data_IF_508365731872
#
_entry.id   IF_508365731872
#
_cell.length_a   1.000
_cell.length_b   1.000
_cell.length_c   1.000
_cell.angle_alpha   90.00
_cell.angle_beta   90.00
_cell.angle_gamma   90.00
#
_symmetry.space_group_name_H-M   'P 1'
#
loop_
_entity.id
_entity.type
_entity.pdbx_description
1 polymer ?
#
# COMPACT_ATOMS: atom_id res chain seq x y z
N UNK A 1 -27.68 -40.73 -7.89
CA UNK A 1 -27.17 -40.15 -9.02
C UNK A 1 -27.24 -41.10 -10.50
N UNK A 2 -27.50 -40.90 -11.45
CA UNK A 2 -28.10 -41.50 -12.51
C UNK A 2 -27.16 -42.32 -13.04
N UNK A 3 -27.22 -43.47 -13.16
CA UNK A 3 -25.81 -44.45 -13.96
C UNK A 3 -25.52 -44.18 -15.13
N UNK A 4 -25.97 -42.79 -15.69
CA UNK A 4 -24.99 -42.52 -17.23
C UNK A 4 -23.91 -41.70 -17.16
N UNK A 5 -23.42 -41.90 -16.39
CA UNK A 5 -21.90 -40.52 -16.06
C UNK A 5 -21.31 -41.44 -16.19
N UNK A 6 -19.92 -41.50 -16.76
CA UNK A 6 -18.91 -42.46 -16.97
C UNK A 6 -18.14 -42.30 -16.06
N UNK A 7 -17.37 -43.43 -15.51
CA UNK A 7 -16.47 -43.28 -13.96
C UNK A 7 -15.03 -42.05 -14.26
N UNK A 8 -15.05 -41.80 -15.32
CA UNK A 8 -14.01 -40.24 -15.41
C UNK A 8 -14.66 -38.99 -15.51
N UNK A 9 -15.74 -38.97 -15.60
CA UNK A 9 -16.66 -37.86 -15.41
C UNK A 9 -16.92 -37.98 -13.37
N UNK A 10 -17.05 -38.56 -13.40
CA UNK A 10 -17.43 -38.78 -12.17
C UNK A 10 -16.01 -38.26 -11.23
N UNK A 11 -14.98 -38.95 -11.18
CA UNK A 11 -13.52 -38.47 -10.91
C UNK A 11 -13.52 -36.88 -10.89
N UNK A 12 -13.37 -36.21 -12.09
CA UNK A 12 -13.18 -34.80 -12.48
C UNK A 12 -14.24 -34.18 -11.77
N UNK A 13 -15.62 -34.45 -11.67
CA UNK A 13 -16.35 -33.72 -10.89
C UNK A 13 -16.06 -33.77 -9.19
N UNK A 14 -15.40 -34.82 -8.56
CA UNK A 14 -14.93 -35.08 -7.28
C UNK A 14 -13.92 -34.59 -7.20
N UNK A 15 -13.18 -34.00 -8.30
CA UNK A 15 -11.83 -33.15 -8.11
C UNK A 15 -12.47 -31.88 -8.72
N UNK A 16 -13.38 -31.22 -8.92
CA UNK A 16 -13.71 -30.11 -8.80
C UNK A 16 -14.54 -29.64 -7.30
N UNK A 17 -15.01 -30.43 -6.39
CA UNK A 17 -15.89 -30.60 -5.09
C UNK A 17 -14.21 -30.12 -4.38
N UNK A 18 -13.51 -30.97 -4.61
CA UNK A 18 -12.65 -31.48 -3.33
C UNK A 18 -11.25 -30.16 -3.75
N UNK A 19 -11.37 -29.22 -5.02
CA UNK A 19 -10.70 -28.35 -5.43
C UNK A 19 -10.72 -26.94 -4.27
N UNK A 20 -9.63 -26.41 -4.11
CA UNK A 20 -9.42 -25.37 -2.71
C UNK A 20 -9.43 -23.79 -4.10
N UNK A 21 -9.13 -23.79 -5.08
CA UNK A 21 -8.84 -22.55 -5.53
C UNK A 21 -9.44 -22.47 -6.61
N UNK A 22 -10.04 -21.19 -7.12
CA UNK A 22 -11.17 -21.01 -8.22
C UNK A 22 -10.51 -21.39 -9.67
N UNK A 23 -9.63 -20.99 -9.97
CA UNK A 23 -8.47 -21.48 -11.27
C UNK A 23 -8.55 -23.43 -11.56
N UNK A 24 -8.79 -23.82 -10.19
CA UNK A 24 -8.71 -25.23 -10.22
C UNK A 24 -10.37 -26.26 -10.44
N UNK A 25 -11.13 -25.06 -9.30
CA UNK A 25 -12.44 -25.03 -9.76
C UNK A 25 -13.01 -24.89 -11.12
N UNK A 26 -12.43 -24.18 -11.42
CA UNK A 26 -13.17 -24.08 -13.21
C UNK A 26 -12.51 -25.05 -13.88
N UNK A 27 -11.43 -25.23 -14.20
CA UNK A 27 -10.52 -26.05 -15.22
C UNK A 27 -11.37 -27.50 -15.12
N UNK A 28 -11.58 -27.90 -13.38
CA UNK A 28 -12.20 -29.06 -13.44
C UNK A 28 -13.65 -29.89 -13.53
N UNK A 29 -14.46 -28.61 -13.86
CA UNK A 29 -15.73 -28.52 -14.06
C UNK A 29 -15.76 -28.27 -15.46
N UNK A 30 -14.80 -27.72 -16.29
CA UNK A 30 -14.22 -27.63 -17.97
C UNK A 30 -14.17 -29.16 -18.11
N UNK A 31 -12.90 -29.86 -17.47
CA UNK A 31 -12.68 -31.41 -17.33
C UNK A 31 -13.84 -32.38 -17.10
N UNK A 32 -14.52 -31.90 -16.34
CA UNK A 32 -15.77 -32.69 -15.98
C UNK A 32 -17.33 -32.41 -17.35
N UNK A 33 -17.78 -31.39 -17.83
CA UNK A 33 -18.67 -30.93 -18.81
C UNK A 33 -18.03 -31.47 -20.28
N UNK A 34 -16.73 -31.55 -20.60
CA UNK A 34 -16.08 -32.42 -21.68
C UNK A 34 -16.34 -33.67 -21.80
N UNK A 35 -16.26 -34.66 -20.43
CA UNK A 35 -16.61 -36.26 -20.70
C UNK A 35 -17.76 -36.37 -20.49
N UNK A 36 -18.55 -35.32 -19.90
CA UNK A 36 -19.97 -36.31 -19.99
C UNK A 36 -20.47 -35.99 -21.26
N UNK A 37 -21.42 -37.33 -21.76
CA UNK A 37 -22.33 -37.56 -22.94
C UNK A 37 -23.28 -37.11 -22.64
N UNK A 38 -23.75 -36.25 -24.11
CA UNK A 38 -24.94 -35.51 -24.49
C UNK A 38 -25.70 -35.67 -24.68
N UNK A 39 -26.57 -36.37 -24.12
CA UNK A 39 -27.81 -36.87 -24.30
C UNK A 39 -28.67 -36.51 -23.26
N UNK A 40 -30.27 -36.79 -23.56
CA UNK A 40 -31.53 -36.06 -22.80
C UNK A 40 -31.27 -36.67 -21.08
N UNK A 41 -30.90 -37.55 -21.18
CA UNK A 41 -30.52 -38.05 -19.72
C UNK A 41 -30.06 -37.00 -18.69
N UNK A 42 -28.70 -36.41 -18.99
CA UNK A 42 -27.81 -35.87 -18.57
C UNK A 42 -27.91 -34.42 -18.83
N UNK A 43 -28.63 -33.58 -19.73
CA UNK A 43 -29.05 -32.72 -20.41
C UNK A 43 -29.04 -31.77 -18.69
N UNK A 44 -30.05 -32.35 -18.08
CA UNK A 44 -30.36 -31.17 -16.62
C UNK A 44 -28.79 -30.67 -16.28
N UNK A 45 -27.73 -32.28 -16.40
CA UNK A 45 -26.67 -31.78 -15.56
C UNK A 45 -25.94 -31.15 -15.82
N UNK A 46 -26.06 -31.31 -17.23
CA UNK A 46 -25.07 -30.17 -18.37
C UNK A 46 -25.46 -29.05 -18.44
N UNK A 47 -26.70 -28.82 -18.17
CA UNK A 47 -27.04 -27.20 -18.05
C UNK A 47 -26.95 -26.32 -16.26
N UNK A 48 -26.67 -27.35 -15.56
CA UNK A 48 -26.85 -26.82 -14.30
C UNK A 48 -24.91 -26.33 -13.91
N UNK A 49 -24.45 -27.44 -14.39
CA UNK A 49 -22.54 -27.04 -14.57
C UNK A 49 -22.25 -26.20 -15.37
N UNK A 50 -22.85 -25.95 -16.79
CA UNK A 50 -22.68 -24.66 -17.62
C UNK A 50 -23.17 -23.43 -16.67
N UNK A 51 -23.90 -23.48 -16.02
CA UNK A 51 -24.77 -21.66 -15.30
C UNK A 51 -23.42 -22.10 -13.88
N UNK A 52 -22.80 -22.97 -13.22
CA UNK A 52 -21.98 -22.68 -12.14
C UNK A 52 -20.44 -22.30 -13.01
N UNK A 53 -20.24 -22.81 -13.86
CA UNK A 53 -18.93 -22.41 -14.60
C UNK A 53 -19.09 -21.49 -15.08
N UNK A 54 -20.15 -20.73 -15.73
CA UNK A 54 -20.17 -18.80 -16.35
C UNK A 54 -20.24 -18.19 -14.96
N UNK A 55 -20.57 -18.76 -13.48
CA UNK A 55 -20.71 -17.97 -12.13
C UNK A 55 -19.15 -17.69 -12.03
N UNK A 56 -18.28 -18.80 -11.98
CA UNK A 56 -17.14 -18.80 -11.91
C UNK A 56 -15.99 -18.14 -12.86
N UNK A 57 -16.30 -18.49 -14.03
CA UNK A 57 -15.52 -17.63 -14.61
C UNK A 57 -16.34 -15.60 -14.24
N UNK A 58 -17.42 -15.61 -14.49
CA UNK A 58 -17.55 -14.23 -13.86
C UNK A 58 -16.99 -13.59 -12.46
N UNK A 59 -16.87 -14.41 -11.76
CA UNK A 59 -16.24 -14.21 -10.16
C UNK A 59 -14.71 -13.74 -10.44
N UNK A 60 -13.78 -14.87 -11.45
CA UNK A 60 -12.88 -14.90 -11.62
C UNK A 60 -12.17 -13.37 -12.46
N UNK A 61 -12.98 -13.00 -13.21
CA UNK A 61 -12.87 -11.58 -14.04
C UNK A 61 -13.23 -10.37 -12.87
N UNK A 62 -14.32 -10.77 -12.24
CA UNK A 62 -14.25 -9.33 -11.33
C UNK A 62 -13.20 -9.20 -10.27
N UNK A 63 -12.66 -10.25 -9.96
CA UNK A 63 -11.38 -10.11 -8.93
C UNK A 63 -10.00 -9.92 -9.76
N UNK A 64 -9.79 -10.43 -11.03
CA UNK A 64 -8.80 -9.92 -11.79
C UNK A 64 -9.24 -8.38 -12.02
N UNK A 65 -10.20 -7.78 -12.58
CA UNK A 65 -10.39 -6.62 -12.67
C UNK A 65 -10.19 -5.51 -11.19
N UNK A 66 -10.76 -6.08 -10.19
CA UNK A 66 -10.52 -5.28 -8.85
C UNK A 66 -8.81 -5.11 -8.53
N UNK A 67 -8.42 -6.37 -9.11
CA UNK A 67 -6.79 -6.47 -9.19
C UNK A 67 -5.89 -5.51 -10.28
N UNK A 68 -6.44 -5.21 -10.88
CA UNK A 68 -5.81 -4.43 -12.15
C UNK A 68 -6.34 -3.02 -12.15
N UNK A 69 -7.18 -3.07 -11.24
CA UNK A 69 -7.99 -1.57 -11.10
C UNK A 69 -6.96 -0.84 -9.55
N UNK A 70 -6.77 -2.04 -8.82
CA UNK A 70 -6.17 -1.60 -7.87
C UNK A 70 -4.84 -1.34 -7.94
N UNK A 71 -4.17 -2.27 -8.95
CA UNK A 71 -2.63 -1.79 -9.43
C UNK A 71 -2.45 -0.64 -10.07
N UNK A 72 -3.52 0.07 -10.54
CA UNK A 72 -3.74 1.12 -11.55
C UNK A 72 -3.70 2.40 -10.68
N UNK A 73 -3.59 2.79 -9.29
CA UNK A 73 -3.88 4.28 -8.64
C UNK A 73 -2.49 4.13 -7.60
N UNK A 74 -1.39 3.89 -7.72
CA UNK A 74 -0.23 4.07 -7.00
C UNK A 74 -0.53 5.66 -6.56
N UNK A 75 -0.60 6.08 -5.52
CA UNK A 75 -0.98 7.19 -4.70
C UNK A 75 0.68 7.40 -4.95
N UNK A 76 0.64 9.12 -5.39
CA UNK A 76 1.99 9.54 -5.98
C UNK A 76 2.75 9.74 -4.17
N UNK A 77 2.22 9.91 -3.63
CA UNK A 77 2.46 9.84 -1.44
C UNK A 77 3.33 8.11 -1.42
N UNK A 78 2.74 7.29 -2.39
CA UNK A 78 3.55 5.88 -1.85
C UNK A 78 4.68 5.65 -2.61
N UNK A 79 5.67 6.50 -1.77
CA UNK A 79 7.44 6.49 -2.00
C UNK A 79 7.73 5.13 -1.52
N UNK A 80 9.01 4.26 -2.13
CA UNK A 80 9.28 3.01 -1.77
C UNK A 80 10.46 3.69 -1.44
N UNK A 81 10.49 3.44 0.36
CA UNK A 81 11.81 3.27 1.00
C UNK A 81 13.23 2.76 0.25
N UNK A 82 13.86 3.64 0.14
CA UNK A 82 15.94 2.88 -0.63
C UNK A 82 16.64 3.80 0.25
N UNK A 83 17.16 2.73 1.29
CA UNK A 83 18.31 3.16 2.30
C UNK A 83 17.73 4.37 3.06
N UNK A 84 18.26 4.90 3.83
CA UNK A 84 18.21 6.15 5.13
C UNK A 84 17.00 6.78 4.13
N UNK A 85 15.80 7.24 4.72
CA UNK A 85 15.20 8.05 4.31
C UNK A 85 15.00 9.15 5.20
N UNK A 86 14.89 10.52 4.94
CA UNK A 86 14.89 11.91 5.19
C UNK A 86 13.81 12.56 4.88
N UNK A 87 12.67 12.49 5.45
CA UNK A 87 11.51 13.73 5.03
C UNK A 87 11.86 15.58 4.80
N UNK A 88 11.63 15.94 4.48
CA UNK A 88 11.43 17.45 4.53
C UNK A 88 9.86 17.70 4.93
N UNK A 89 9.91 18.60 5.91
CA UNK A 89 8.66 19.01 6.12
C UNK A 89 8.35 20.87 6.35
N UNK A 90 7.56 21.14 6.47
CA UNK A 90 7.59 22.96 6.60
C UNK A 90 5.80 23.06 7.03
N UNK A 91 5.94 24.25 7.30
CA UNK A 91 4.19 24.87 7.88
C UNK A 91 3.40 25.12 6.74
N UNK A 92 2.37 25.39 6.37
CA UNK A 92 1.42 25.47 5.01
C UNK A 92 1.74 26.94 4.84
N UNK A 93 1.18 27.55 6.05
CA UNK A 93 1.32 29.20 6.47
C UNK A 93 2.27 30.04 6.02
N UNK A 94 3.55 29.04 6.15
CA UNK A 94 4.94 29.71 5.28
C UNK A 94 5.53 29.24 3.92
N UNK A 95 4.90 28.93 3.15
CA UNK A 95 5.15 29.19 2.03
C UNK A 95 6.76 29.83 1.72
N UNK A 96 7.15 28.76 0.75
CA UNK A 96 8.90 29.31 0.75
C UNK A 96 9.96 29.08 1.66
N UNK A 97 9.67 28.04 3.05
CA UNK A 97 10.69 27.88 3.95
C UNK A 97 11.74 26.92 3.21
N UNK A 98 11.88 26.93 1.35
CA UNK A 98 13.03 26.08 1.40
C UNK A 98 13.62 25.16 1.05
N UNK A 99 12.01 24.33 1.28
CA UNK A 99 12.35 22.66 1.18
C UNK A 99 12.69 22.23 -0.23
N UNK A 100 12.28 22.71 -1.16
CA UNK A 100 12.78 21.86 -2.98
C UNK A 100 14.09 22.96 -2.85
N UNK A 101 14.40 23.91 -2.37
CA UNK A 101 15.70 24.34 -3.36
C UNK A 101 16.56 24.02 -2.03
N UNK A 102 16.21 23.30 -0.76
CA UNK A 102 17.49 22.28 0.10
C UNK A 102 17.29 20.78 -0.61
N UNK A 103 16.47 20.42 -1.02
CA UNK A 103 16.63 19.08 -1.83
C UNK A 103 17.12 19.07 -3.03
N UNK A 104 17.29 20.41 -4.05
CA UNK A 104 17.62 20.69 -5.43
C UNK A 104 18.70 20.86 -4.82
N UNK A 105 19.44 21.83 -4.16
CA UNK A 105 20.80 21.52 -3.68
C UNK A 105 21.79 20.45 -3.79
N UNK A 106 21.23 19.71 -2.62
CA UNK A 106 21.73 18.04 -1.88
C UNK A 106 21.78 17.04 -2.98
N UNK A 107 20.83 17.50 -4.08
CA UNK A 107 20.64 16.12 -4.70
C UNK A 107 20.45 16.60 -6.41
N UNK A 108 20.61 18.18 -6.85
CA UNK A 108 20.25 18.10 -8.25
C UNK A 108 18.41 17.80 -8.68
N UNK A 109 18.05 17.33 -7.47
CA UNK A 109 16.55 16.80 -8.28
C UNK A 109 15.18 18.05 -7.80
N UNK A 110 14.31 17.73 -8.57
CA UNK A 110 13.32 19.21 -8.62
C UNK A 110 13.41 20.95 -8.87
N UNK A 111 14.35 21.08 -10.02
CA UNK A 111 15.14 22.49 -10.27
C UNK A 111 14.21 23.01 -10.64
N UNK A 112 12.89 22.82 -11.35
CA UNK A 112 11.91 23.13 -12.62
C UNK A 112 10.67 23.49 -11.37
N UNK A 113 11.08 23.04 -9.90
CA UNK A 113 9.97 23.39 -9.07
C UNK A 113 9.94 24.17 -7.74
N UNK A 114 11.57 24.31 -8.04
CA UNK A 114 11.81 25.45 -7.08
C UNK A 114 11.06 26.61 -6.92
N UNK A 115 10.81 27.51 -5.88
CA UNK A 115 9.82 28.36 -6.00
C UNK A 115 7.84 28.25 -6.00
N UNK A 116 7.99 27.07 -6.40
CA UNK A 116 6.56 26.77 -6.92
C UNK A 116 5.74 26.07 -5.46
N UNK A 117 4.36 25.72 -5.27
CA UNK A 117 3.64 24.94 -4.44
C UNK A 117 3.42 23.60 -4.81
N UNK A 118 4.48 22.51 -4.45
CA UNK A 118 4.73 20.69 -4.31
C UNK A 118 3.49 20.44 -4.16
N UNK A 119 2.62 20.11 -4.80
CA UNK A 119 1.35 18.97 -4.67
C UNK A 119 1.45 17.61 -4.13
N UNK A 120 2.41 17.52 -4.94
CA UNK A 120 2.78 15.86 -4.74
C UNK A 120 4.55 15.79 -4.37
N UNK A 121 4.67 14.83 -3.56
CA UNK A 121 6.16 14.68 -3.05
C UNK A 121 7.28 14.71 -4.13
N UNK A 122 8.06 15.10 -4.01
CA UNK A 122 9.51 15.28 -4.73
C UNK A 122 10.45 14.39 -3.66
N UNK A 123 11.02 13.22 -4.67
CA UNK A 123 12.49 12.63 -4.46
C UNK A 123 13.86 12.63 -5.02
N UNK A 124 14.60 12.96 -3.89
CA UNK A 124 15.80 13.21 -4.50
C UNK A 124 16.85 12.08 -4.04
N UNK A 125 17.93 11.53 -4.40
CA UNK A 125 19.05 10.86 -3.65
C UNK A 125 20.34 11.29 -3.30
N UNK A 126 20.94 11.55 -2.23
CA UNK A 126 22.08 12.40 -2.09
C UNK A 126 23.10 10.90 -1.05
N UNK A 127 24.04 11.36 -2.08
CA UNK A 127 25.21 9.85 -1.77
C UNK A 127 26.66 10.49 -1.15
N UNK A 128 26.67 9.99 0.37
CA UNK A 128 27.80 10.66 1.26
C UNK A 128 28.53 9.34 1.27
N UNK A 129 29.87 9.28 0.72
CA UNK A 129 30.62 8.42 0.67
C UNK A 129 29.65 7.09 0.28
N UNK A 130 30.26 6.18 0.72
CA UNK A 130 29.46 4.71 0.48
C UNK A 130 27.53 4.88 1.13
N UNK A 131 27.28 5.88 1.74
CA UNK A 131 26.04 5.87 2.15
C UNK A 131 25.04 6.39 0.98
N UNK A 132 23.88 6.18 0.75
CA UNK A 132 22.62 6.69 0.32
C UNK A 132 21.92 7.44 1.31
N UNK A 133 20.86 8.70 0.90
CA UNK A 133 20.29 9.21 1.54
C UNK A 133 19.11 9.50 0.57
N UNK A 134 17.91 8.44 0.70
CA UNK A 134 16.64 9.34 -0.03
C UNK A 134 15.86 10.54 0.67
N UNK A 135 16.05 11.44 -0.24
CA UNK A 135 15.74 13.15 0.20
C UNK A 135 14.36 13.04 0.15
N UNK A 136 13.30 13.38 0.61
CA UNK A 136 11.90 13.19 -0.02
C UNK A 136 11.23 14.99 0.54
N UNK A 137 11.10 15.73 -0.47
CA UNK A 137 10.20 16.89 -0.03
C UNK A 137 8.60 16.91 -0.05
N UNK A 138 8.13 16.22 1.08
CA UNK A 138 6.87 16.38 1.53
C UNK A 138 6.28 17.97 1.20
N UNK A 139 4.75 17.79 0.75
CA UNK A 139 4.01 19.05 0.62
C UNK A 139 3.99 19.26 2.56
N UNK A 140 3.71 21.03 1.92
CA UNK A 140 3.49 21.77 3.57
C UNK A 140 2.32 20.62 3.96
N UNK A 141 2.78 20.91 5.59
CA UNK A 141 1.36 20.36 6.80
C UNK A 141 0.78 21.21 6.71
N UNK A 142 -0.65 21.19 6.57
CA UNK A 142 -1.35 21.98 6.81
C UNK A 142 -2.08 21.92 8.23
N UNK A 143 -3.14 23.03 8.76
CA UNK A 143 -3.64 22.65 10.02
C UNK A 143 -5.01 21.72 9.75
N UNK A 144 -5.43 20.98 10.87
CA UNK A 144 -6.03 19.77 10.45
C UNK A 144 -5.69 18.38 9.66
N UNK A 145 -4.21 18.64 8.92
CA UNK A 145 -3.54 17.31 8.71
C UNK A 145 -3.79 16.24 9.00
N UNK A 146 -3.97 16.24 10.31
CA UNK A 146 -4.17 14.74 11.14
C UNK A 146 -5.66 14.59 10.85
N UNK A 147 -6.58 14.95 10.48
CA UNK A 147 -7.63 14.89 10.20
C UNK A 147 -7.99 14.12 9.03
N UNK A 148 -7.36 14.47 7.86
CA UNK A 148 -6.96 14.65 6.64
C UNK A 148 -6.93 15.79 5.39
N UNK A 149 -7.04 16.69 6.03
CA UNK A 149 -6.65 18.05 5.13
C UNK A 149 -5.81 17.91 4.26
N UNK A 150 -5.73 18.39 3.15
CA UNK A 150 -4.49 18.53 2.73
C UNK A 150 -3.32 17.23 1.81
N UNK A 151 -3.88 15.92 1.97
CA UNK A 151 -3.23 14.90 1.82
C UNK A 151 -2.23 14.33 3.26
N UNK A 152 -2.91 15.09 4.46
CA UNK A 152 -2.68 15.47 5.50
C UNK A 152 -2.33 13.46 6.02
N UNK A 153 -2.96 12.81 5.70
CA UNK A 153 -2.82 11.10 6.46
C UNK A 153 -1.83 10.23 5.23
N UNK A 154 -1.82 10.95 4.54
CA UNK A 154 -0.25 10.32 3.14
C UNK A 154 0.73 11.01 3.79
N UNK A 155 0.60 12.07 3.86
CA UNK A 155 2.01 13.16 4.36
C UNK A 155 2.53 12.55 5.92
N UNK A 156 1.68 12.37 6.88
CA UNK A 156 1.77 11.53 8.09
C UNK A 156 2.21 10.52 8.39
N UNK A 157 1.47 10.11 7.48
CA UNK A 157 2.16 8.42 7.12
C UNK A 157 3.57 8.17 6.50
N UNK A 158 3.63 8.76 5.44
CA UNK A 158 5.58 9.32 5.30
C UNK A 158 6.07 9.37 6.30
N UNK A 159 5.83 10.26 7.06
CA UNK A 159 6.74 10.58 8.09
C UNK A 159 6.94 9.28 9.07
N UNK A 160 5.57 9.13 9.52
CA UNK A 160 6.11 7.74 10.05
C UNK A 160 7.13 6.48 10.13
N UNK A 161 7.20 6.55 8.66
CA UNK A 161 8.19 5.88 8.13
C UNK A 161 9.39 5.92 7.69
N UNK A 162 9.81 7.21 7.63
CA UNK A 162 11.08 7.77 7.53
C UNK A 162 12.22 7.36 8.65
N UNK A 163 13.14 7.79 8.51
CA UNK A 163 14.08 7.56 9.62
C UNK A 163 14.58 8.92 10.64
N UNK A 164 14.98 10.14 9.22
CA UNK A 164 15.13 10.95 10.04
C UNK A 164 13.72 11.88 9.32
N UNK A 165 13.13 13.24 10.09
CA UNK A 165 11.91 13.96 10.00
C UNK A 165 13.38 15.39 10.31
N UNK A 166 13.02 16.23 8.87
CA UNK A 166 14.21 17.84 8.83
C UNK A 166 12.71 18.81 8.79
N UNK A 167 12.41 19.24 9.76
CA UNK A 167 11.80 20.37 10.03
C UNK A 167 12.26 21.70 9.56
N UNK A 168 11.77 22.20 8.13
CA UNK A 168 12.15 23.72 8.01
C UNK A 168 11.30 24.60 8.29
N UNK A 169 12.41 25.78 8.97
CA UNK A 169 11.49 26.86 9.16
C UNK A 169 11.86 28.42 8.83
N UNK A 170 10.81 28.80 8.16
CA UNK A 170 11.43 30.56 8.32
C UNK A 170 11.34 31.65 9.12
N UNK A 171 12.91 31.74 9.35
CA UNK A 171 12.93 32.73 10.46
C UNK A 171 12.91 33.96 10.07
N UNK A 172 12.49 34.37 9.03
CA UNK A 172 11.93 35.76 8.94
C UNK A 172 10.54 35.99 9.53
N UNK A 173 9.97 35.22 9.65
CA UNK A 173 8.46 34.99 9.82
C UNK A 173 8.61 34.50 11.72
N UNK A 174 7.64 34.80 12.55
CA UNK A 174 7.36 34.16 13.72
C UNK A 174 7.67 32.23 13.58
N UNK A 175 8.85 32.19 13.62
CA UNK A 175 8.66 30.84 14.05
C UNK A 175 8.49 29.68 15.05
N UNK A 176 7.97 30.84 16.08
CA UNK A 176 7.37 29.67 17.25
C UNK A 176 6.11 29.07 16.91
N UNK A 177 5.24 29.92 16.19
CA UNK A 177 4.32 29.58 15.34
C UNK A 177 4.23 28.37 14.82
N UNK A 178 4.98 28.30 13.94
CA UNK A 178 5.82 27.16 12.85
C UNK A 178 5.98 26.10 13.40
N UNK A 179 6.68 26.48 14.08
CA UNK A 179 7.18 24.94 14.62
C UNK A 179 5.89 24.63 15.92
N UNK A 180 4.87 25.28 16.55
CA UNK A 180 3.81 25.04 17.51
C UNK A 180 2.85 24.10 16.66
N UNK A 181 2.61 24.93 15.01
CA UNK A 181 1.56 24.20 14.66
C UNK A 181 2.04 22.45 14.18
N UNK A 182 3.15 22.71 13.56
CA UNK A 182 3.45 20.98 13.14
C UNK A 182 3.86 20.00 14.10
N UNK A 183 4.07 20.53 15.10
CA UNK A 183 4.30 19.60 16.70
C UNK A 183 2.92 19.43 17.13
N UNK A 184 1.79 19.90 16.61
CA UNK A 184 0.73 20.09 17.08
C UNK A 184 0.04 18.43 16.23
N UNK A 185 0.26 18.77 15.04
CA UNK A 185 -0.21 18.11 14.17
C UNK A 185 0.07 16.51 14.13
N UNK A 186 1.56 16.57 14.20
CA UNK A 186 2.30 15.59 14.58
C UNK A 186 1.50 14.83 15.67
N UNK A 187 1.31 15.71 17.12
CA UNK A 187 1.10 15.52 18.18
C UNK A 187 -0.25 13.97 17.83
N UNK A 188 -1.27 15.01 17.69
CA UNK A 188 -2.58 14.83 16.89
C UNK A 188 -2.59 13.57 16.00
N UNK A 189 -1.60 13.21 15.87
CA UNK A 189 -1.64 11.92 14.54
C UNK A 189 -0.92 10.96 15.19
N UNK A 190 -0.18 10.90 17.12
CA UNK A 190 0.08 9.86 17.91
C UNK A 190 1.80 9.89 17.31
N UNK A 191 2.06 10.76 16.09
CA UNK A 191 3.91 10.72 16.37
C UNK A 191 4.51 11.56 17.27
N UNK A 192 5.49 10.46 17.62
CA UNK A 192 6.58 11.09 19.01
C UNK A 192 7.59 11.45 18.11
N UNK A 193 8.13 12.23 18.73
CA UNK A 193 9.35 12.96 18.19
C UNK A 193 10.47 12.55 19.09
N UNK A 194 11.53 12.33 18.55
CA UNK A 194 12.69 11.75 19.45
C UNK A 194 12.83 10.83 20.81
N UNK A 195 11.75 10.12 20.76
CA UNK A 195 11.29 9.07 21.59
C UNK A 195 11.89 7.54 21.07
N UNK A 196 12.78 7.10 21.99
CA UNK A 196 12.62 5.43 21.64
C UNK A 196 11.47 4.48 20.97
N UNK A 197 11.00 3.86 20.29
CA UNK A 197 10.71 3.07 19.66
C UNK A 197 9.96 2.08 20.93
N UNK A 198 9.19 1.93 21.25
CA UNK A 198 8.85 0.99 22.12
C UNK A 198 8.97 -0.27 22.24
N UNK A 199 9.62 -1.02 22.74
CA UNK A 199 10.02 -2.54 23.26
C UNK A 199 9.53 -3.47 22.48
N UNK A 200 8.88 -3.49 21.11
CA UNK A 200 8.10 -4.25 20.33
C UNK A 200 8.78 -4.94 19.41
N UNK A 201 8.62 -6.33 19.04
CA UNK A 201 9.18 -6.81 18.01
C UNK A 201 8.23 -7.59 17.31
N UNK A 202 7.41 -7.44 15.75
CA UNK A 202 6.83 -7.30 15.27
C UNK A 202 7.05 -8.72 14.14
N UNK A 203 7.07 -10.05 14.34
CA UNK A 203 7.69 -11.01 13.44
C UNK A 203 6.28 -11.58 12.47
N UNK A 204 6.42 -11.36 10.99
CA UNK A 204 5.58 -11.77 10.33
C UNK A 204 5.97 -13.32 9.92
N UNK A 205 4.56 -14.34 10.51
CA UNK A 205 4.96 -15.26 10.44
C UNK A 205 4.07 -15.91 9.15
N UNK A 206 4.58 -17.09 8.71
CA UNK A 206 3.81 -17.52 7.25
C UNK A 206 2.30 -18.00 7.16
N UNK A 207 2.04 -18.33 8.39
CA UNK A 207 0.71 -18.27 9.20
C UNK A 207 0.07 -16.87 9.22
N UNK A 208 -1.34 -16.95 8.76
CA UNK A 208 -2.14 -15.41 8.86
C UNK A 208 -2.03 -14.95 10.37
N UNK A 209 -1.45 -15.19 11.20
CA UNK A 209 -1.17 -14.74 12.51
C UNK A 209 0.37 -13.76 12.99
N UNK A 210 -0.06 -12.37 13.18
CA UNK A 210 0.56 -11.76 13.98
C UNK A 210 0.99 -11.90 15.23
N UNK A 211 2.53 -12.07 15.57
CA UNK A 211 3.08 -12.19 16.75
C UNK A 211 3.58 -11.35 17.16
N UNK A 212 3.03 -10.85 18.79
CA UNK A 212 3.95 -9.52 19.13
C UNK A 212 4.28 -10.01 20.48
N UNK A 213 6.34 -9.76 20.48
CA UNK A 213 6.47 -10.35 21.26
C UNK A 213 6.98 -8.83 21.85
N UNK A 214 7.36 -8.64 23.08
CA UNK A 214 7.70 -7.48 23.88
C UNK A 214 8.61 -7.79 24.58
N UNK A 215 9.37 -6.89 24.23
CA UNK A 215 11.05 -7.07 24.92
C UNK A 215 11.49 -6.74 25.92
N UNK A 216 11.40 -7.09 27.09
CA UNK A 216 11.09 -6.52 28.41
C UNK A 216 12.95 -6.29 28.80
N UNK A 217 13.54 -5.56 28.84
CA UNK A 217 14.78 -5.34 29.25
C UNK A 217 14.88 -5.85 30.97
N UNK A 218 15.41 -7.45 31.35
CA UNK A 218 15.84 -7.86 32.08
C UNK A 218 16.80 -6.93 32.82
N UNK A 219 16.59 -6.21 33.63
CA UNK A 219 17.80 -5.22 34.34
C UNK A 219 18.91 -5.76 35.21
#
# INVERSE_FOLDING_TARGET
MSSNIGPEAQAAYQKYLDASSLDEKIRQLEEFLSLVPKHKATEKIVALNRSRLAKLKREKEKREEKLRSAKKVVSPFSIRKEGIQLILVSDYHTPGAGKTSLLNYLTGAAQEKIGRFTPVPEVGVYKYHKMRFQIVDMPAIMEDASKGVGNGKEILSGIRSCDLLCILIDLSRDYHSQMARILEELSNADIKINENPPPIEVQKTGANNIQVFYLTNSA
#
